data_IF_505345895078
#
_entry.id   IF_505345895078
#
_cell.length_a   1.000
_cell.length_b   1.000
_cell.length_c   1.000
_cell.angle_alpha   90.00
_cell.angle_beta   90.00
_cell.angle_gamma   90.00
#
_symmetry.space_group_name_H-M   'P 1'
#
loop_
_entity.id
_entity.type
_entity.pdbx_description
1 polymer ?
#
# COMPACT_ATOMS: atom_id res chain seq x y z
N UNK A 1 -1.56 -7.29 12.35
CA UNK A 1 -1.95 -5.31 12.23
C UNK A 1 -1.24 -5.23 11.70
N UNK A 2 -1.32 -4.42 10.36
CA UNK A 2 -0.16 -3.31 9.52
C UNK A 2 -0.19 -2.24 10.40
N UNK A 3 1.10 -1.74 10.95
CA UNK A 3 1.64 -0.68 11.37
C UNK A 3 2.48 0.39 10.65
N UNK A 4 2.34 1.51 10.72
CA UNK A 4 3.06 2.68 9.90
C UNK A 4 3.44 3.52 10.64
N UNK A 5 4.74 4.28 10.85
CA UNK A 5 4.83 5.49 11.03
C UNK A 5 5.20 6.64 10.22
N UNK A 6 5.09 7.60 9.85
CA UNK A 6 5.26 8.63 9.02
C UNK A 6 5.43 10.18 9.37
N UNK A 7 6.44 10.23 9.45
CA UNK A 7 7.12 11.90 9.76
C UNK A 7 7.32 12.65 8.49
N UNK A 8 6.78 13.80 8.44
CA UNK A 8 6.74 14.42 7.13
C UNK A 8 7.82 15.85 7.98
N UNK A 9 8.68 16.48 6.44
CA UNK A 9 8.92 17.46 7.12
C UNK A 9 9.87 17.72 8.40
N UNK A 10 10.52 16.85 8.94
CA UNK A 10 10.51 16.59 10.47
C UNK A 10 12.49 16.12 10.52
N UNK A 11 13.13 16.44 9.18
CA UNK A 11 14.45 16.02 9.62
C UNK A 11 15.00 17.04 8.47
N UNK A 12 16.08 17.40 7.99
CA UNK A 12 16.66 18.63 7.38
C UNK A 12 16.82 17.56 5.77
N UNK A 13 17.63 16.91 6.24
CA UNK A 13 17.87 15.56 4.72
C UNK A 13 16.52 14.69 4.28
N UNK A 14 16.04 14.45 4.83
CA UNK A 14 14.54 13.92 4.94
C UNK A 14 13.11 14.72 4.56
N UNK A 15 12.67 14.35 3.15
CA UNK A 15 10.87 15.10 3.55
C UNK A 15 9.81 14.20 3.67
N UNK A 16 10.35 12.61 3.59
CA UNK A 16 9.06 11.78 4.36
C UNK A 16 10.62 10.46 5.23
N UNK A 17 9.79 10.04 5.95
CA UNK A 17 10.54 9.21 6.33
C UNK A 17 9.31 8.20 7.00
N UNK A 18 9.24 7.12 6.43
CA UNK A 18 7.98 6.51 6.97
C UNK A 18 8.38 4.84 6.62
N UNK A 19 8.53 4.44 8.35
CA UNK A 19 8.45 2.82 8.97
C UNK A 19 7.18 1.98 8.98
N UNK A 20 6.91 1.03 8.93
CA UNK A 20 6.30 0.03 8.60
C UNK A 20 6.51 -1.41 8.93
N UNK A 21 5.19 -1.98 9.58
CA UNK A 21 5.05 -3.48 9.33
C UNK A 21 3.85 -4.02 8.21
N UNK A 22 4.14 -4.80 7.27
CA UNK A 22 2.72 -5.89 6.40
C UNK A 22 3.01 -6.91 7.49
N UNK A 23 1.79 -6.73 8.19
CA UNK A 23 1.06 -8.00 9.35
C UNK A 23 0.53 -8.57 8.21
N UNK A 24 0.79 -9.92 7.66
CA UNK A 24 0.55 -10.84 6.69
C UNK A 24 0.65 -12.23 7.03
N UNK A 25 -0.39 -13.73 6.55
CA UNK A 25 0.12 -14.91 6.68
C UNK A 25 1.73 -14.95 6.23
N UNK A 26 2.61 -15.78 6.45
CA UNK A 26 3.70 -16.19 5.48
C UNK A 26 3.47 -16.89 4.86
N UNK A 27 2.58 -17.96 4.16
CA UNK A 27 1.88 -18.48 3.29
C UNK A 27 1.60 -17.35 2.12
N UNK A 28 1.28 -16.40 2.39
CA UNK A 28 1.05 -15.06 1.02
C UNK A 28 2.07 -14.65 0.24
N UNK A 29 2.51 -15.16 -0.68
CA UNK A 29 3.64 -14.62 -1.65
C UNK A 29 3.37 -13.55 -2.18
N UNK A 30 4.64 -12.78 -2.02
CA UNK A 30 4.93 -11.21 -1.59
C UNK A 30 6.70 -11.17 -2.83
N UNK A 31 6.65 -10.07 -3.94
CA UNK A 31 7.95 -9.93 -4.47
C UNK A 31 8.39 -8.86 -3.45
N UNK A 32 9.62 -8.47 -3.29
CA UNK A 32 10.39 -7.90 -2.64
C UNK A 32 10.65 -6.57 -3.20
N UNK A 33 10.69 -5.51 -2.55
CA UNK A 33 11.20 -3.95 -3.15
C UNK A 33 11.81 -4.31 -4.13
N UNK A 34 11.24 -3.32 -5.46
CA UNK A 34 12.01 -2.99 -7.02
C UNK A 34 11.34 -2.04 -7.47
N UNK A 35 11.82 -1.93 -8.36
CA UNK A 35 11.15 -1.23 -9.77
C UNK A 35 10.19 -1.87 -10.66
N UNK A 36 8.97 -1.54 -10.73
CA UNK A 36 8.17 -2.46 -11.77
C UNK A 36 8.62 -2.09 -13.17
N UNK A 37 8.67 -3.05 -13.74
CA UNK A 37 8.95 -3.32 -14.85
C UNK A 37 7.69 -2.78 -16.05
N UNK A 38 6.49 -2.14 -16.03
CA UNK A 38 5.48 -1.69 -16.05
C UNK A 38 5.64 -0.18 -17.08
N UNK A 39 6.91 0.29 -16.49
CA UNK A 39 6.95 1.46 -17.27
C UNK A 39 5.78 2.65 -16.54
N UNK A 40 5.59 2.31 -15.41
CA UNK A 40 4.27 3.09 -14.24
C UNK A 40 5.67 3.96 -13.83
N UNK A 41 6.84 3.74 -12.99
CA UNK A 41 7.86 4.50 -12.49
C UNK A 41 7.47 4.16 -10.94
N UNK A 42 7.14 3.10 -10.54
CA UNK A 42 6.64 2.61 -9.06
C UNK A 42 7.53 1.81 -8.57
N UNK A 43 8.08 2.03 -6.99
CA UNK A 43 9.02 1.55 -6.83
C UNK A 43 8.49 1.03 -5.23
N UNK A 44 7.95 -0.11 -5.49
CA UNK A 44 7.20 -0.77 -4.38
C UNK A 44 7.63 -2.22 -4.07
N UNK A 45 7.10 -3.82 -3.22
CA UNK A 45 7.06 -4.29 -3.11
C UNK A 45 5.71 -4.63 -3.99
N UNK A 46 5.32 -6.48 -4.18
CA UNK A 46 4.30 -7.01 -4.59
C UNK A 46 3.20 -7.85 -4.24
N UNK A 47 1.88 -7.53 -3.97
CA UNK A 47 1.38 -8.77 -3.28
C UNK A 47 1.04 -10.08 -4.38
N UNK A 48 1.09 -11.37 -4.66
CA UNK A 48 1.25 -11.81 -6.06
C UNK A 48 0.27 -12.77 -5.54
N UNK A 49 -0.82 -12.36 -4.64
CA UNK A 49 -1.70 -13.00 -4.33
C UNK A 49 -3.20 -12.21 -4.98
N UNK A 50 -3.19 -11.10 -4.16
CA UNK A 50 -4.36 -9.90 -4.33
C UNK A 50 -4.10 -9.13 -5.14
N UNK A 51 -2.83 -8.96 -5.71
CA UNK A 51 -2.32 -7.84 -6.71
C UNK A 51 -1.91 -6.69 -6.34
N UNK A 52 -1.41 -5.74 -7.34
CA UNK A 52 -1.03 -4.47 -6.21
C UNK A 52 0.11 -4.44 -5.09
N UNK A 53 0.00 -3.28 -4.12
CA UNK A 53 0.89 -3.07 -3.13
C UNK A 53 0.41 -2.63 -1.82
N UNK A 54 1.08 -2.65 -1.05
CA UNK A 54 0.86 -2.01 0.29
C UNK A 54 1.35 -0.85 0.60
N UNK A 55 2.79 -0.52 0.21
CA UNK A 55 3.29 1.14 0.30
C UNK A 55 4.23 1.31 -0.96
N UNK A 56 4.33 1.83 -1.45
CA UNK A 56 4.92 2.62 -2.17
C UNK A 56 5.37 3.50 -2.72
N UNK A 57 6.54 4.43 -3.47
CA UNK A 57 6.56 5.35 -3.79
C UNK A 57 7.07 5.58 -5.20
N UNK A 58 6.71 6.67 -5.92
CA UNK A 58 7.30 6.46 -7.59
C UNK A 58 8.22 7.80 -7.98
N UNK A 59 9.24 7.34 -9.19
CA UNK A 59 10.12 8.34 -9.53
C UNK A 59 9.63 10.13 -9.48
N UNK A 60 8.62 10.25 -10.42
CA UNK A 60 8.02 11.22 -9.49
C UNK A 60 7.10 11.86 -8.58
N UNK A 61 7.35 11.51 -7.43
CA UNK A 61 7.18 11.51 -6.22
C UNK A 61 6.08 11.43 -5.35
N UNK A 62 5.73 10.47 -6.17
CA UNK A 62 4.25 10.13 -5.34
C UNK A 62 4.45 9.15 -4.14
N UNK A 63 3.95 9.23 -3.44
CA UNK A 63 3.72 8.27 -2.26
C UNK A 63 2.45 7.48 -1.84
N UNK A 64 2.15 6.27 -1.38
CA UNK A 64 0.76 5.95 -0.94
C UNK A 64 1.04 4.79 -0.13
N UNK A 65 0.10 4.41 0.54
CA UNK A 65 0.34 3.58 1.73
C UNK A 65 -1.18 2.91 2.41
N UNK A 66 -1.31 1.56 2.71
CA UNK A 66 -2.69 0.89 2.95
C UNK A 66 -2.65 0.33 4.13
N UNK A 67 -3.20 0.37 5.39
CA UNK A 67 -3.70 -0.46 6.47
C UNK A 67 -4.65 -0.74 6.46
N UNK A 68 -4.80 -1.72 6.96
CA UNK A 68 -6.10 -2.60 7.44
C UNK A 68 -6.34 -2.10 8.72
N UNK A 69 -7.78 -1.77 8.78
CA UNK A 69 -8.98 -1.55 9.74
C UNK A 69 -9.03 -2.46 10.21
N UNK A 70 -9.02 -3.08 11.18
CA UNK A 70 -9.67 -4.56 12.12
C UNK A 70 -11.66 -3.64 12.85
N UNK A 71 -12.30 -4.88 12.21
CA UNK A 71 -13.38 -4.49 13.06
C UNK A 71 -13.63 -5.91 13.71
N UNK A 72 -14.80 -5.72 14.79
CA UNK A 72 -15.38 -6.77 15.55
C UNK A 72 -14.93 -7.82 14.74
N UNK A 73 -16.28 -7.85 13.47
CA UNK A 73 -16.78 -9.07 13.11
C UNK A 73 -15.53 -9.61 11.88
N UNK A 74 -14.65 -9.06 11.97
CA UNK A 74 -13.23 -9.60 11.12
C UNK A 74 -13.26 -9.23 9.36
N UNK A 75 -12.64 -9.40 8.51
CA UNK A 75 -12.72 -9.27 7.39
C UNK A 75 -13.77 -10.02 6.25
N UNK A 76 -14.81 -9.74 5.81
CA UNK A 76 -15.50 -10.05 4.61
C UNK A 76 -14.86 -11.07 3.40
N UNK A 77 -14.78 -11.91 3.17
CA UNK A 77 -14.19 -13.14 2.32
C UNK A 77 -15.25 -12.33 1.47
N UNK A 78 -13.59 -12.19 -0.09
CA UNK A 78 -14.45 -12.51 -1.45
C UNK A 78 -14.39 -10.70 -1.60
N UNK A 79 -14.07 -9.75 -0.72
CA UNK A 79 -13.65 -8.69 -1.42
C UNK A 79 -12.84 -8.09 -1.85
N UNK A 80 -12.77 -6.78 -2.30
CA UNK A 80 -11.54 -6.51 -3.05
C UNK A 80 -9.94 -6.81 -2.47
N UNK A 81 -9.09 -6.52 -2.86
CA UNK A 81 -7.73 -6.70 -2.66
C UNK A 81 -7.88 -4.38 -2.23
N UNK A 82 -6.97 -4.15 -1.57
CA UNK A 82 -6.94 -2.51 -1.24
C UNK A 82 -5.10 -2.60 -2.08
N UNK A 83 -4.90 -2.77 -2.49
CA UNK A 83 -3.09 -3.25 -2.89
C UNK A 83 -3.22 -2.44 -3.86
N UNK A 84 -4.77 -2.39 -4.75
CA UNK A 84 -5.04 -1.76 -6.09
C UNK A 84 -5.04 -0.32 -5.61
N UNK A 85 -5.72 0.08 -4.51
CA UNK A 85 -5.84 1.80 -4.34
C UNK A 85 -4.50 2.66 -4.20
N UNK A 86 -3.43 1.62 -3.61
CA UNK A 86 -1.88 2.13 -3.67
C UNK A 86 -1.59 2.43 -4.89
N UNK A 87 -2.04 1.24 -5.81
CA UNK A 87 -1.38 1.62 -7.41
C UNK A 87 -2.48 2.82 -7.71
N UNK A 88 -3.41 2.73 -7.68
CA UNK A 88 -4.33 4.33 -8.44
C UNK A 88 -3.52 5.24 -7.84
N UNK A 89 -3.08 5.51 -6.80
CA UNK A 89 -2.55 6.56 -6.21
C UNK A 89 -1.44 6.88 -6.61
N UNK A 90 -0.03 5.67 -6.82
CA UNK A 90 0.57 5.76 -7.60
C UNK A 90 1.15 6.21 -8.77
N UNK A 91 -0.08 5.49 -9.78
CA UNK A 91 -0.69 6.51 -10.98
C UNK A 91 -0.91 7.74 -11.41
N UNK A 92 -1.07 8.30 -10.40
CA UNK A 92 -1.74 9.69 -10.25
C UNK A 92 -3.83 9.50 -10.46
N UNK A 93 -4.28 8.30 -10.60
CA UNK A 93 -5.41 7.98 -10.44
C UNK A 93 -6.16 8.03 -9.01
N UNK A 94 -7.66 8.84 -9.49
CA UNK A 94 -8.20 8.87 -8.18
C UNK A 94 -8.32 7.17 -7.73
N UNK A 95 -8.76 6.33 -6.54
CA UNK A 95 -8.77 5.41 -5.63
C UNK A 95 -10.24 4.95 -6.12
N UNK A 96 -10.20 3.82 -6.77
CA UNK A 96 -11.67 3.76 -6.78
C UNK A 96 -12.32 2.36 -6.17
N UNK A 97 -13.81 2.01 -6.12
CA UNK A 97 -14.49 0.89 -5.57
C UNK A 97 -14.20 0.57 -4.38
N UNK A 98 -13.78 1.62 -3.41
CA UNK A 98 -13.20 2.14 -1.57
C UNK A 98 -14.83 1.03 -0.94
N UNK A 99 -15.93 1.33 -1.03
CA UNK A 99 -16.70 1.01 -0.41
C UNK A 99 -16.84 -0.53 -1.02
N UNK A 100 -16.78 -1.54 -1.83
CA UNK A 100 -16.53 -2.88 -1.89
C UNK A 100 -15.91 -3.03 -1.05
N UNK A 101 -14.71 -2.90 -0.44
CA UNK A 101 -13.45 -3.22 0.19
C UNK A 101 -14.24 -3.03 1.72
N UNK A 102 -12.79 -4.10 2.44
CA UNK A 102 -12.95 -4.41 3.79
C UNK A 102 -12.35 -2.81 4.41
N UNK A 103 -12.32 -2.73 5.44
CA UNK A 103 -11.73 -1.36 6.44
C UNK A 103 -10.91 -1.16 6.33
N UNK A 104 -10.02 -0.46 6.17
CA UNK A 104 -8.65 0.03 5.54
C UNK A 104 -8.38 1.80 6.09
N UNK A 105 -6.97 2.16 6.06
CA UNK A 105 -6.73 3.64 5.34
C UNK A 105 -5.97 3.96 4.65
N UNK A 106 -6.30 4.58 3.76
CA UNK A 106 -4.81 5.15 3.19
C UNK A 106 -4.35 6.46 3.31
N UNK A 107 -2.92 6.34 2.68
CA UNK A 107 -2.73 7.80 2.69
C UNK A 107 -1.66 7.86 1.60
#
# INVERSE_FOLDING_TARGET
>A
MCVAAVAWDAHPDWLLVCAGNRDEFHARPAAPLSRWDDGSGVIAGADLTGGGTWLGVTEAGRFALVTNFRVPEGPRPGRPSRGKLVVDVLNGAAPRGMAEMNPFNLL
#
